data_IF_302426966182
#
_entry.id   IF_302426966182
#
_cell.length_a   1.000
_cell.length_b   1.000
_cell.length_c   1.000
_cell.angle_alpha   90.00
_cell.angle_beta   90.00
_cell.angle_gamma   90.00
#
_symmetry.space_group_name_H-M   'P 1'
#
loop_
_entity.id
_entity.type
_entity.pdbx_description
1 polymer ?
#
# COMPACT_ATOMS: atom_id res chain seq x y z
N UNK A 1 -7.95 6.56 -5.48
CA UNK A 1 -6.72 5.90 -5.04
C UNK A 1 -5.77 6.03 -6.32
N UNK A 2 -4.69 6.81 -5.96
CA UNK A 2 -3.64 7.29 -6.97
C UNK A 2 -2.66 5.95 -6.80
N UNK A 3 -2.44 6.02 -8.33
CA UNK A 3 -1.10 4.62 -8.44
C UNK A 3 -0.14 5.11 -9.00
N UNK A 4 1.09 4.08 -8.50
CA UNK A 4 2.31 4.31 -8.72
C UNK A 4 3.38 3.30 -9.53
N UNK A 5 3.97 3.39 -10.52
CA UNK A 5 4.62 2.14 -10.76
C UNK A 5 5.66 1.76 -9.52
N UNK A 6 6.23 0.36 -9.56
CA UNK A 6 7.18 0.26 -8.68
C UNK A 6 8.24 0.94 -8.64
N UNK A 7 8.77 1.11 -9.94
CA UNK A 7 9.92 2.77 -9.81
C UNK A 7 9.75 3.47 -9.22
N UNK A 8 8.49 4.48 -9.96
CA UNK A 8 8.00 5.65 -9.19
C UNK A 8 8.22 5.39 -7.43
N UNK A 9 7.51 4.22 -7.12
CA UNK A 9 7.72 4.16 -5.50
C UNK A 9 8.47 4.20 -5.14
N UNK A 10 9.78 3.44 -5.62
CA UNK A 10 11.10 3.51 -5.45
C UNK A 10 11.69 4.58 -4.85
N UNK A 11 11.56 5.38 -6.25
CA UNK A 11 11.83 7.15 -5.98
C UNK A 11 11.81 7.79 -5.13
N UNK A 12 10.43 7.75 -4.77
CA UNK A 12 9.57 8.54 -4.00
C UNK A 12 9.55 8.10 -2.51
N UNK A 13 9.50 6.95 -2.14
CA UNK A 13 9.87 5.90 -0.58
C UNK A 13 9.55 6.71 0.20
N UNK A 14 10.34 7.88 0.22
CA UNK A 14 9.89 8.58 1.73
C UNK A 14 8.62 9.52 1.83
N UNK A 15 8.43 10.28 0.40
CA UNK A 15 7.06 10.73 0.66
C UNK A 15 6.02 10.37 0.40
N UNK A 16 6.15 8.85 -0.33
CA UNK A 16 4.31 7.64 -0.43
C UNK A 16 4.42 7.30 1.13
N UNK A 17 5.05 6.60 1.89
CA UNK A 17 5.42 6.02 3.02
C UNK A 17 4.62 7.42 3.76
N UNK A 18 4.90 8.86 3.87
CA UNK A 18 4.57 9.54 4.68
C UNK A 18 2.75 9.73 4.33
N UNK A 19 2.49 9.77 3.11
CA UNK A 19 1.05 10.06 2.72
C UNK A 19 0.64 8.86 3.55
N UNK A 20 1.06 7.10 3.48
CA UNK A 20 0.40 6.59 4.09
C UNK A 20 0.18 6.89 5.57
N UNK A 21 1.38 7.15 6.05
CA UNK A 21 1.39 6.83 7.28
C UNK A 21 0.20 8.02 7.93
N UNK A 22 0.01 8.97 7.04
CA UNK A 22 -1.05 10.05 7.21
C UNK A 22 -2.67 9.83 6.87
N UNK A 23 -2.85 8.48 6.51
CA UNK A 23 -4.01 7.63 6.39
C UNK A 23 -4.82 7.24 4.74
N UNK A 24 -3.52 8.01 3.83
CA UNK A 24 -4.07 7.53 2.76
C UNK A 24 -3.99 6.31 2.10
N UNK A 25 -4.46 5.88 1.15
CA UNK A 25 -4.14 4.14 0.50
C UNK A 25 -3.27 4.73 -0.69
N UNK A 26 -2.36 3.81 -1.35
CA UNK A 26 -1.78 3.94 -2.65
C UNK A 26 -2.01 2.57 -3.11
N UNK A 27 -1.93 2.47 -4.60
CA UNK A 27 -1.79 1.66 -4.94
C UNK A 27 -0.36 1.62 -6.10
N UNK A 28 0.04 0.14 -6.07
CA UNK A 28 1.18 0.06 -6.88
C UNK A 28 1.02 -1.01 -8.05
N UNK A 29 1.84 -0.93 -9.02
CA UNK A 29 2.01 -1.62 -10.18
C UNK A 29 2.94 -2.11 -10.69
N UNK A 30 3.48 -3.01 -10.95
CA UNK A 30 4.58 -3.62 -11.88
C UNK A 30 4.30 -4.26 -13.17
N UNK A 31 5.94 -4.18 -14.21
CA UNK A 31 5.93 -4.49 -15.30
C UNK A 31 4.79 -5.24 -15.88
N UNK A 32 4.93 -6.44 -15.01
CA UNK A 32 4.26 -7.71 -15.27
C UNK A 32 2.42 -7.34 -15.08
N UNK A 33 2.39 -6.21 -15.01
CA UNK A 33 0.85 -5.87 -14.61
C UNK A 33 -0.02 -6.12 -13.50
N UNK A 34 1.21 -6.57 -12.33
CA UNK A 34 0.26 -7.45 -10.85
C UNK A 34 0.49 -5.90 -10.08
N UNK A 35 -0.69 -5.85 -9.41
CA UNK A 35 -0.87 -4.54 -8.33
C UNK A 35 -1.11 -5.18 -7.12
N UNK A 36 -0.74 -4.29 -6.15
CA UNK A 36 -1.06 -4.22 -5.10
C UNK A 36 -1.49 -2.51 -4.20
N UNK A 37 -1.76 -2.95 -2.67
CA UNK A 37 -2.47 -1.71 -2.27
C UNK A 37 -1.69 -1.69 -1.15
N UNK A 38 -1.10 -0.33 -0.58
CA UNK A 38 -0.45 0.01 0.48
C UNK A 38 -1.34 0.86 1.06
N UNK A 39 -1.88 0.70 3.04
CA UNK A 39 -2.48 1.10 3.48
C UNK A 39 -2.03 1.69 4.97
N UNK A 40 -2.67 2.22 5.91
CA UNK A 40 -1.72 2.71 7.18
C UNK A 40 -2.09 0.72 7.53
N UNK A 41 -1.30 0.51 8.76
CA UNK A 41 -1.76 -0.44 9.62
C UNK A 41 -2.74 -0.71 10.53
N UNK A 42 -3.53 0.92 11.02
CA UNK A 42 -4.52 1.05 12.12
C UNK A 42 -5.54 0.63 10.63
N UNK A 43 -5.65 0.79 10.11
CA UNK A 43 -6.90 1.06 9.06
C UNK A 43 -7.71 0.32 9.15
N UNK A 44 -8.99 0.05 9.36
CA UNK A 44 -9.76 -0.74 9.42
C UNK A 44 -10.22 -1.88 8.33
N UNK A 45 -9.49 -1.52 7.09
CA UNK A 45 -9.39 -2.91 6.14
C UNK A 45 -8.44 -3.64 6.42
N UNK A 46 -7.33 -2.64 7.01
CA UNK A 46 -5.77 -3.66 7.30
C UNK A 46 -5.79 -4.86 8.52
N UNK A 47 -6.83 -4.27 9.36
CA UNK A 47 -7.48 -4.89 10.93
C UNK A 47 -8.15 -6.24 9.89
N UNK A 48 -8.86 -6.23 8.89
CA UNK A 48 -9.64 -7.68 8.71
C UNK A 48 -8.90 -8.49 8.32
N UNK A 49 -7.99 -8.04 7.02
CA UNK A 49 -7.04 -8.66 6.37
C UNK A 49 -6.23 -9.37 7.63
N UNK A 50 -5.66 -8.68 8.55
CA UNK A 50 -4.45 -9.22 9.62
C UNK A 50 -5.22 -10.80 10.59
N UNK A 51 -6.91 -10.17 10.69
CA UNK A 51 -7.33 -11.24 11.32
C UNK A 51 -7.76 -12.43 9.98
N UNK A 52 -7.58 -11.81 9.41
CA UNK A 52 -7.84 -13.58 8.72
C UNK A 52 -6.73 -14.26 8.06
N UNK A 53 -5.48 -13.61 8.42
CA UNK A 53 -4.19 -14.07 7.79
C UNK A 53 -3.46 -14.70 9.12
N UNK A 54 -4.45 -14.42 10.08
CA UNK A 54 -3.60 -15.21 11.41
C UNK A 54 -3.98 -16.20 11.22
N UNK A 55 -5.06 -16.88 10.34
CA UNK A 55 -5.09 -18.52 10.83
C UNK A 55 -3.97 -18.70 9.41
N UNK A 56 -3.35 -18.59 9.02
CA UNK A 56 -2.00 -19.19 7.96
C UNK A 56 -1.08 -19.57 9.15
#
# INVERSE_FOLDING_TARGET
MEVFSVTEFQERWDELIERVEKGETLGIVNDNGESAVMMPADDPVYQMYKDHDEAS
#
